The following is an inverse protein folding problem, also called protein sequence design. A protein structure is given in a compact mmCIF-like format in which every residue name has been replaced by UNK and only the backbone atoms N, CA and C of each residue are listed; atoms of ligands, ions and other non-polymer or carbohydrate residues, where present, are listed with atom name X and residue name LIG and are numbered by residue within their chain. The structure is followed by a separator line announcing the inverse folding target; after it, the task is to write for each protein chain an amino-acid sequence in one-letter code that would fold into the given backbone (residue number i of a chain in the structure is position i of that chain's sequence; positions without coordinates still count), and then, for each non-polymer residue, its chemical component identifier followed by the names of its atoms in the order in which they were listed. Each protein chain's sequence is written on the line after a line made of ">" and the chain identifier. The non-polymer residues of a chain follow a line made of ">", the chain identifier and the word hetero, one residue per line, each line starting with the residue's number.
data_IF_778820509245
#
_entry.id   IF_778820509245
#
_cell.length_a   1.000
_cell.length_b   1.000
_cell.length_c   1.000
_cell.angle_alpha   90.00
_cell.angle_beta   90.00
_cell.angle_gamma   90.00
#
_symmetry.space_group_name_H-M   'P 1'
#
loop_
_entity.id
_entity.type
_entity.pdbx_description
1 polymer ?
#
# COMPACT_ATOMS: atom_id res chain seq x y z
N UNK A 1 -22.20 -34.39 35.34
CA UNK A 1 -21.18 -34.75 34.57
C UNK A 1 -20.93 -33.60 33.31
N UNK A 2 -19.82 -32.69 33.44
CA UNK A 2 -19.33 -31.44 32.44
C UNK A 2 -17.94 -31.62 32.62
N UNK A 3 -17.47 -32.36 31.74
CA UNK A 3 -15.71 -31.41 31.73
C UNK A 3 -15.61 -30.21 30.55
N UNK A 4 -15.31 -29.08 31.41
CA UNK A 4 -14.91 -28.02 30.31
C UNK A 4 -13.46 -28.15 29.40
N UNK A 5 -14.25 -28.23 28.56
CA UNK A 5 -12.89 -27.74 27.45
C UNK A 5 -12.42 -26.66 27.70
N UNK A 6 -11.12 -27.16 28.20
CA UNK A 6 -9.75 -25.96 28.44
C UNK A 6 -9.16 -26.02 27.33
N UNK A 7 -9.27 -24.23 26.42
CA UNK A 7 -8.58 -24.16 25.43
C UNK A 7 -7.10 -24.52 25.85
N UNK A 8 -5.99 -24.34 25.33
CA UNK A 8 -4.89 -24.89 25.80
C UNK A 8 -4.31 -23.79 24.95
N UNK A 9 -3.59 -22.90 25.70
CA UNK A 9 -3.18 -21.04 25.05
C UNK A 9 -1.18 -21.83 24.65
N UNK A 10 -1.34 -21.84 22.68
CA UNK A 10 -0.67 -22.36 22.31
C UNK A 10 0.98 -21.14 22.89
N UNK A 11 1.70 -21.85 23.57
CA UNK A 11 2.39 -21.51 24.24
C UNK A 11 3.83 -21.50 23.01
N UNK A 12 3.96 -20.17 22.33
CA UNK A 12 5.37 -20.20 21.52
C UNK A 12 6.89 -20.12 22.19
N UNK A 13 7.50 -21.30 22.29
CA UNK A 13 8.90 -21.06 22.32
C UNK A 13 10.08 -20.46 21.40
N UNK A 14 10.61 -18.94 21.63
CA UNK A 14 11.43 -18.67 20.18
C UNK A 14 12.82 -19.58 19.66
N UNK A 15 13.32 -20.62 21.21
CA UNK A 15 14.75 -21.09 21.15
C UNK A 15 14.33 -22.27 20.47
N UNK A 16 13.16 -22.96 20.38
CA UNK A 16 12.77 -24.42 19.99
C UNK A 16 12.31 -24.29 18.37
N UNK A 17 11.72 -22.98 17.88
CA UNK A 17 11.39 -22.52 16.74
C UNK A 17 12.78 -21.89 15.88
N UNK A 18 13.57 -21.50 16.30
CA UNK A 18 15.15 -20.80 15.86
C UNK A 18 15.90 -22.57 15.42
N UNK A 19 15.24 -23.67 16.03
CA UNK A 19 16.36 -24.82 16.06
C UNK A 19 15.25 -26.16 14.71
N UNK A 20 13.90 -25.05 14.64
CA UNK A 20 12.96 -25.89 13.94
C UNK A 20 13.90 -26.00 11.99
N UNK A 21 14.07 -27.09 12.06
CA UNK A 21 14.35 -27.34 10.33
C UNK A 21 12.88 -27.54 9.22
N UNK A 22 13.46 -26.84 8.00
CA UNK A 22 12.15 -26.92 7.26
C UNK A 22 12.53 -27.23 5.95
N UNK A 23 12.36 -28.09 5.26
CA UNK A 23 12.80 -28.71 4.25
C UNK A 23 12.00 -28.36 2.82
N UNK A 24 11.13 -27.57 3.28
CA UNK A 24 10.29 -26.68 2.73
C UNK A 24 11.04 -25.27 1.60
N UNK A 25 11.21 -25.19 0.49
CA UNK A 25 10.97 -24.04 -0.30
C UNK A 25 10.39 -22.32 0.15
N UNK A 26 11.27 -21.43 0.98
CA UNK A 26 10.41 -20.43 1.12
C UNK A 26 10.51 -19.71 -0.02
N UNK A 27 9.27 -19.41 -0.73
CA UNK A 27 9.15 -18.22 -1.77
C UNK A 27 9.91 -17.15 -1.86
N UNK A 28 10.61 -17.01 -2.63
CA UNK A 28 11.62 -15.81 -2.39
C UNK A 28 11.29 -14.61 -3.34
N UNK A 29 9.56 -14.69 -3.90
CA UNK A 29 9.29 -13.27 -4.53
C UNK A 29 8.26 -13.49 -3.77
N UNK A 30 7.60 -11.84 -3.81
CA UNK A 30 6.34 -11.30 -3.16
C UNK A 30 5.05 -11.70 -4.72
N UNK A 31 3.94 -12.50 -4.29
CA UNK A 31 3.02 -12.91 -4.69
C UNK A 31 2.39 -11.36 -5.49
N UNK A 32 2.88 -11.93 -6.71
CA UNK A 32 2.80 -10.12 -7.67
C UNK A 32 1.05 -9.93 -7.75
N UNK A 33 0.27 -8.72 -7.40
CA UNK A 33 -1.10 -8.62 -8.11
C UNK A 33 -1.14 -8.37 -9.32
N UNK A 34 -1.83 -9.44 -10.24
CA UNK A 34 -1.92 -9.08 -11.68
C UNK A 34 -2.29 -7.73 -12.18
N UNK A 35 -1.26 -7.18 -13.41
CA UNK A 35 -1.97 -5.89 -13.73
C UNK A 35 -3.14 -6.09 -14.62
N UNK A 36 -4.11 -5.11 -13.86
CA UNK A 36 -5.20 -4.86 -14.17
C UNK A 36 -5.88 -3.50 -13.39
N UNK A 37 -7.30 -3.64 -13.30
CA UNK A 37 -8.34 -2.50 -12.93
C UNK A 37 -8.91 -3.42 -12.07
N UNK A 38 -8.94 -3.06 -10.49
CA UNK A 38 -9.60 -3.87 -9.78
C UNK A 38 -10.10 -2.22 -8.59
N UNK A 39 -11.35 -2.93 -8.51
CA UNK A 39 -11.99 -2.19 -7.30
C UNK A 39 -11.24 -2.24 -5.97
N UNK A 40 -10.83 -1.39 -5.28
CA UNK A 40 -10.30 -1.17 -3.79
C UNK A 40 -10.52 -0.34 -3.01
N UNK A 41 -10.08 -0.69 -1.72
CA UNK A 41 -10.52 0.16 -0.41
C UNK A 41 -9.29 0.32 0.46
N UNK A 42 -9.06 1.77 0.45
CA UNK A 42 -7.55 2.16 1.47
C UNK A 42 -8.13 1.79 2.65
N UNK A 43 -7.03 1.41 3.11
CA UNK A 43 -6.91 0.10 4.34
C UNK A 43 -6.41 1.07 5.41
N UNK A 44 -4.74 1.18 5.09
CA UNK A 44 -3.93 1.90 5.53
C UNK A 44 -2.68 3.12 5.02
N UNK A 45 -2.86 4.33 5.80
CA UNK A 45 -1.99 5.52 5.52
C UNK A 45 -0.48 5.26 6.48
N UNK A 46 0.42 5.82 5.76
CA UNK A 46 1.45 5.97 6.84
C UNK A 46 2.57 7.61 5.62
N UNK A 47 2.86 8.08 6.74
CA UNK A 47 4.15 8.59 6.11
C UNK A 47 4.73 8.61 6.51
N UNK A 48 6.00 8.65 5.74
CA UNK A 48 7.85 8.87 5.85
C UNK A 48 8.65 9.50 5.54
N UNK A 49 9.38 10.27 6.01
CA UNK A 49 10.43 10.93 5.11
C UNK A 49 11.94 9.99 4.97
N UNK A 50 12.03 10.58 3.64
CA UNK A 50 13.25 9.96 3.27
C UNK A 50 14.13 10.69 2.40
N UNK A 51 15.40 10.08 2.77
CA UNK A 51 16.51 10.94 2.31
C UNK A 51 17.28 10.72 0.84
N UNK A 52 16.99 12.23 -0.11
CA UNK A 52 16.86 11.52 -1.67
C UNK A 52 18.20 10.61 -1.89
N UNK A 53 18.41 9.76 -2.15
CA UNK A 53 19.73 8.98 -2.36
C UNK A 53 20.60 9.62 -3.40
N UNK A 54 20.30 10.44 -3.74
CA UNK A 54 21.23 11.02 -5.14
C UNK A 54 21.83 12.63 -4.70
N UNK A 55 20.92 13.26 -3.66
CA UNK A 55 21.03 14.20 -2.80
C UNK A 55 20.37 14.13 -1.04
N UNK A 56 21.75 14.15 -0.83
CA UNK A 56 21.59 13.96 0.93
C UNK A 56 21.09 15.28 1.28
N UNK A 57 21.18 16.34 0.72
CA UNK A 57 20.78 17.69 1.66
C UNK A 57 19.03 17.53 0.99
N UNK A 58 18.34 16.69 0.32
CA UNK A 58 17.16 16.95 -0.03
C UNK A 58 16.23 16.19 1.19
N UNK A 59 15.36 16.01 1.52
CA UNK A 59 14.54 15.08 1.91
C UNK A 59 12.85 15.04 2.03
N UNK A 60 12.78 13.67 1.29
CA UNK A 60 11.30 13.63 0.37
C UNK A 60 10.25 13.63 1.63
N UNK A 61 9.01 13.56 1.74
CA UNK A 61 7.91 12.90 2.46
C UNK A 61 7.19 12.63 1.45
N UNK A 62 6.89 11.46 2.09
CA UNK A 62 6.38 10.22 1.46
C UNK A 62 5.14 9.79 2.27
N UNK A 63 3.62 9.99 1.07
CA UNK A 63 2.45 9.10 1.87
C UNK A 63 2.59 7.92 0.97
N UNK A 64 2.46 6.97 1.88
CA UNK A 64 2.17 5.22 1.63
C UNK A 64 1.22 4.80 1.67
N UNK A 65 0.04 4.90 0.99
CA UNK A 65 -1.53 4.24 0.96
C UNK A 65 -1.65 3.16 -0.04
N UNK A 66 -1.92 2.39 1.29
CA UNK A 66 -1.99 0.70 1.03
C UNK A 66 -3.97 0.60 0.91
N UNK A 67 -3.77 -0.18 -0.30
CA UNK A 67 -5.05 -0.49 -1.08
C UNK A 67 -5.12 -1.89 -0.82
N UNK A 68 -6.51 -2.38 -0.38
CA UNK A 68 -6.66 -3.44 0.04
C UNK A 68 -7.88 -4.03 -1.32
N UNK A 69 -7.61 -4.77 -2.02
CA UNK A 69 -8.42 -5.10 -3.23
C UNK A 69 -9.68 -5.71 -2.83
N UNK A 70 -10.45 -5.79 -3.12
CA UNK A 70 -11.88 -6.44 -3.26
C UNK A 70 -12.23 -7.17 -4.59
N UNK A 71 -11.37 -8.14 -5.16
CA UNK A 71 -11.98 -8.84 -6.50
C UNK A 71 -11.37 -10.63 -5.44
N UNK A 72 -12.51 -11.05 -6.23
CA UNK A 72 -12.24 -12.59 -5.53
C UNK A 72 -11.30 -13.37 -6.78
N UNK A 73 -11.14 -13.08 -8.06
CA UNK A 73 -10.35 -13.47 -9.21
C UNK A 73 -8.52 -12.74 -8.44
N UNK A 74 -8.28 -11.64 -8.17
CA UNK A 74 -6.80 -11.65 -7.26
C UNK A 74 -7.08 -12.44 -6.25
N UNK A 75 -7.93 -12.95 -5.32
CA UNK A 75 -7.80 -13.72 -4.38
C UNK A 75 -7.57 -15.16 -4.54
N UNK A 76 -8.38 -15.15 -5.36
CA UNK A 76 -7.81 -16.51 -6.05
C UNK A 76 -6.52 -17.20 -6.95
N UNK A 77 -5.69 -16.26 -7.67
CA UNK A 77 -4.71 -15.74 -8.44
C UNK A 77 -3.28 -15.82 -8.13
N UNK A 78 -3.31 -15.19 -6.73
CA UNK A 78 -2.42 -14.60 -5.58
C UNK A 78 -2.13 -15.33 -4.14
N UNK A 79 -3.58 -16.35 -4.07
CA UNK A 79 -3.68 -16.89 -2.84
C UNK A 79 -3.97 -16.68 -1.49
N UNK A 80 -3.48 -15.20 -1.51
CA UNK A 80 -3.95 -14.46 -0.47
C UNK A 80 -5.02 -13.86 -0.16
N UNK A 81 -5.00 -14.07 1.43
CA UNK A 81 -6.89 -13.88 1.66
C UNK A 81 -7.03 -12.66 1.80
N UNK A 82 -5.96 -11.42 2.08
CA UNK A 82 -6.60 -9.83 1.73
C UNK A 82 -5.51 -9.58 0.90
N UNK A 83 -5.49 -9.51 -0.43
CA UNK A 83 -4.40 -9.01 -1.36
C UNK A 83 -4.31 -7.66 -1.59
N UNK A 84 -2.70 -7.58 -1.30
CA UNK A 84 -2.86 -5.45 -1.00
C UNK A 84 -2.09 -5.18 -1.67
N UNK A 85 -1.94 -3.69 -2.04
CA UNK A 85 -0.90 -3.13 -2.78
C UNK A 85 -0.51 -1.92 -2.95
N UNK A 86 0.65 -1.45 -2.29
CA UNK A 86 1.04 0.06 -1.92
C UNK A 86 1.38 0.63 -2.73
N UNK A 87 0.91 2.10 -2.60
CA UNK A 87 1.05 3.33 -3.67
C UNK A 87 2.14 4.63 -2.91
N UNK A 88 3.45 4.54 -3.13
CA UNK A 88 4.18 5.66 -2.64
C UNK A 88 3.79 7.10 -3.36
N UNK A 89 3.70 8.17 -2.99
CA UNK A 89 2.97 9.35 -3.42
C UNK A 89 3.97 10.31 -2.52
N UNK A 90 4.88 11.30 -3.91
CA UNK A 90 5.67 12.02 -2.97
C UNK A 90 4.82 13.50 -2.95
N UNK A 91 5.13 13.99 -1.60
CA UNK A 91 4.46 15.15 -1.17
C UNK A 91 5.39 16.09 -1.31
N UNK A 92 4.75 17.55 -1.94
CA UNK A 92 5.25 18.87 -2.16
C UNK A 92 4.96 19.39 -0.74
N UNK A 93 6.11 19.45 0.22
CA UNK A 93 5.91 20.55 1.25
C UNK A 93 6.24 21.60 1.63
N UNK A 94 5.64 22.50 2.22
CA UNK A 94 6.48 23.72 1.63
C UNK A 94 7.96 23.93 2.76
N UNK A 95 8.52 25.24 2.82
CA UNK A 95 9.52 25.65 4.03
C UNK A 95 8.62 25.43 5.64
N UNK A 96 7.37 25.58 5.99
CA UNK A 96 6.78 25.50 6.80
C UNK A 96 6.56 24.28 7.42
N UNK A 97 6.19 23.40 6.58
CA UNK A 97 6.48 22.10 6.83
C UNK A 97 4.79 21.10 6.84
N UNK A 98 4.11 22.27 5.75
CA UNK A 98 2.47 22.18 5.41
C UNK A 98 2.39 21.77 3.95
N UNK A 99 1.58 20.84 3.43
CA UNK A 99 1.44 20.68 2.30
C UNK A 99 1.27 22.37 1.02
N UNK A 100 2.23 21.82 0.04
CA UNK A 100 2.54 23.00 -0.29
C UNK A 100 1.06 22.65 -1.70
N UNK A 101 0.35 23.96 -2.03
CA UNK A 101 -0.75 24.57 -2.75
C UNK A 101 -0.45 25.35 -3.85
N UNK A 102 -0.70 24.85 -5.00
CA UNK A 102 -0.51 25.69 -6.56
C UNK A 102 -0.33 24.72 -7.68
N UNK A 103 0.28 25.45 -8.44
CA UNK A 103 0.06 24.82 -10.43
C UNK A 103 1.03 23.81 -10.02
N UNK A 104 0.37 22.47 -10.36
CA UNK A 104 1.86 21.76 -10.65
C UNK A 104 2.53 21.11 -9.42
N UNK A 105 1.68 21.83 -8.33
CA UNK A 105 2.38 21.01 -6.73
C UNK A 105 1.41 19.35 -6.35
N UNK A 106 2.02 18.68 -5.97
CA UNK A 106 1.12 17.65 -5.36
C UNK A 106 0.06 17.03 -6.36
N UNK A 107 0.44 16.76 -7.64
CA UNK A 107 -0.68 16.29 -8.78
C UNK A 107 -1.23 14.99 -8.07
N UNK A 108 0.07 14.15 -7.63
CA UNK A 108 -0.55 12.66 -7.49
C UNK A 108 -1.45 12.61 -6.16
N UNK A 109 -1.15 13.28 -5.46
CA UNK A 109 -1.88 13.57 -4.19
C UNK A 109 -3.64 14.03 -4.12
N UNK A 110 -3.70 15.07 -5.79
CA UNK A 110 -5.05 15.63 -6.26
C UNK A 110 -5.77 14.80 -7.07
N UNK A 111 -4.62 13.47 -7.42
CA UNK A 111 -5.56 12.34 -8.05
C UNK A 111 -6.17 11.40 -7.26
N UNK A 112 -5.17 11.58 -6.39
CA UNK A 112 -6.17 10.31 -5.08
C UNK A 112 -7.06 10.90 -4.74
N UNK A 113 -7.24 12.26 -4.77
CA UNK A 113 -8.05 13.13 -3.31
C UNK A 113 -9.31 13.14 -4.82
N UNK A 114 -9.30 13.51 -5.83
CA UNK A 114 -10.17 13.75 -6.59
C UNK A 114 -10.97 12.22 -7.15
N UNK A 115 -10.16 10.85 -7.01
CA UNK A 115 -10.78 9.48 -7.23
C UNK A 115 -11.66 9.25 -5.98
N UNK A 116 -11.33 9.68 -4.95
CA UNK A 116 -12.23 9.22 -3.64
C UNK A 116 -12.76 10.53 -3.36
N UNK A 117 -13.39 11.23 -4.15
CA UNK A 117 -14.31 12.60 -3.99
C UNK A 117 -14.09 13.68 -3.26
N UNK A 118 -12.58 13.88 -2.49
CA UNK A 118 -12.30 14.15 -1.51
C UNK A 118 -11.49 15.47 -2.00
N UNK A 119 -11.76 15.95 -3.13
CA UNK A 119 -10.75 17.33 -4.16
C UNK A 119 -11.91 18.47 -4.39
N UNK A 120 -12.50 18.76 -3.69
CA UNK A 120 -13.86 19.77 -4.24
C UNK A 120 -13.40 20.71 -3.62
N UNK A 121 -13.77 21.86 -4.69
CA UNK A 121 -13.04 23.79 -3.79
C UNK A 121 -13.72 24.46 -2.77
N UNK A 122 -12.81 24.80 -1.26
CA UNK A 122 -13.08 24.65 -0.52
C UNK A 122 -13.78 23.93 0.79
N UNK A 123 -13.45 22.51 0.47
CA UNK A 123 -13.39 21.27 1.37
C UNK A 123 -12.42 21.25 2.28
N UNK A 124 -12.41 21.56 3.07
CA UNK A 124 -11.48 21.35 4.30
C UNK A 124 -11.01 19.47 3.89
N UNK A 125 -9.51 19.79 4.07
CA UNK A 125 -9.38 17.99 3.42
C UNK A 125 -8.00 17.30 5.00
N UNK A 126 -8.29 16.31 5.19
CA UNK A 126 -7.55 15.32 6.02
C UNK A 126 -7.22 14.67 5.61
N UNK A 127 -5.40 14.16 5.74
CA UNK A 127 -5.37 12.56 5.55
C UNK A 127 -6.33 11.02 5.98
N UNK A 128 -6.88 11.34 6.99
CA UNK A 128 -7.35 10.20 7.61
C UNK A 128 -8.56 10.34 7.01
N UNK A 129 -9.54 10.99 6.20
CA UNK A 129 -10.44 11.10 5.39
C UNK A 129 -10.41 10.01 4.01
N UNK A 130 -9.00 10.08 3.93
CA UNK A 130 -8.86 8.89 2.86
C UNK A 130 -9.20 7.32 3.55
N UNK A 131 -8.98 7.38 4.53
CA UNK A 131 -9.07 6.07 5.27
C UNK A 131 -10.98 5.20 4.98
N UNK A 132 -11.10 4.18 4.57
CA UNK A 132 -11.99 3.38 4.29
C UNK A 132 -12.60 3.81 2.73
N UNK A 133 -12.35 4.68 2.15
CA UNK A 133 -12.91 5.37 0.85
C UNK A 133 -12.57 4.08 -0.06
N UNK A 134 -13.58 3.80 -1.15
CA UNK A 134 -13.42 3.11 -2.11
C UNK A 134 -12.67 4.05 -3.35
N UNK A 135 -12.31 2.81 -4.14
CA UNK A 135 -11.58 3.97 -5.74
C UNK A 135 -11.26 2.23 -6.18
N UNK A 136 -11.20 2.86 -7.99
CA UNK A 136 -10.72 2.04 -8.98
C UNK A 136 -8.98 2.02 -8.84
N UNK A 137 -8.09 0.99 -8.87
CA UNK A 137 -6.74 1.08 -8.99
C UNK A 137 -6.46 0.49 -10.41
N UNK A 138 -5.14 1.34 -10.68
CA UNK A 138 -5.01 0.36 -12.15
C UNK A 138 -3.21 -0.16 -11.94
N UNK A 139 -3.28 -1.50 -11.88
CA UNK A 139 -2.42 -1.88 -11.13
C UNK A 139 -1.26 -2.20 -12.76
N UNK A 140 0.03 -1.88 -12.34
CA UNK A 140 1.28 -2.38 -13.63
C UNK A 140 2.41 -2.88 -12.93
N UNK A 141 2.94 -3.48 -14.00
CA UNK A 141 3.86 -4.69 -13.64
C UNK A 141 5.32 -3.49 -14.16
N UNK A 142 6.32 -3.19 -13.07
CA UNK A 142 7.38 -2.40 -13.71
C UNK A 142 8.71 -3.39 -13.24
N UNK A 143 9.24 -3.93 -14.15
CA UNK A 143 10.86 -4.00 -14.00
C UNK A 143 11.42 -3.35 -13.52
N UNK A 144 12.27 -3.44 -12.08
CA UNK A 144 13.59 -3.57 -11.42
C UNK A 144 14.89 -2.12 -12.57
N UNK A 145 14.88 -1.14 -12.33
CA UNK A 145 16.01 -0.68 -13.05
C UNK A 145 17.27 -1.18 -12.90
N UNK A 146 17.69 -2.16 -11.86
CA UNK A 146 19.35 -2.84 -12.13
C UNK A 146 18.73 -4.37 -11.86
N UNK A 147 17.79 -5.29 -12.19
CA UNK A 147 17.75 -6.10 -12.28
C UNK A 147 16.21 -6.55 -12.48
N UNK A 148 16.10 -6.85 -13.98
CA UNK A 148 14.81 -6.56 -14.81
C UNK A 148 14.33 -7.92 -14.23
N UNK A 149 14.60 -8.73 -13.49
CA UNK A 149 13.98 -10.03 -13.44
C UNK A 149 13.19 -10.10 -12.13
N UNK A 150 13.52 -8.84 -11.28
CA UNK A 150 12.82 -8.36 -10.19
C UNK A 150 11.75 -7.54 -10.89
N UNK A 151 10.02 -8.19 -10.95
CA UNK A 151 8.88 -7.21 -11.45
C UNK A 151 8.13 -6.78 -9.97
N UNK A 152 7.85 -5.52 -10.13
CA UNK A 152 7.14 -4.73 -8.86
C UNK A 152 5.36 -4.76 -9.53
N UNK A 153 4.25 -5.00 -8.53
CA UNK A 153 3.43 -4.33 -9.12
C UNK A 153 3.00 -3.20 -8.59
N UNK A 154 2.88 -2.21 -9.30
CA UNK A 154 2.98 -0.64 -8.48
C UNK A 154 1.72 -0.12 -9.26
N UNK A 155 0.68 0.55 -8.28
CA UNK A 155 -0.43 1.59 -8.65
C UNK A 155 -0.16 2.72 -9.69
N UNK A 156 -0.42 2.59 -11.06
CA UNK A 156 -0.46 3.63 -11.51
C UNK A 156 -1.22 4.69 -12.15
N UNK A 157 -2.23 4.20 -11.38
CA UNK A 157 -3.67 5.01 -11.84
C UNK A 157 -4.41 4.67 -10.51
N UNK A 158 -5.32 5.79 -10.10
CA UNK A 158 -6.37 5.91 -9.48
C UNK A 158 -7.80 6.64 -9.99
N UNK A 159 -8.77 6.17 -9.88
CA UNK A 159 -9.71 6.42 -10.53
C UNK A 159 -11.08 6.44 -9.76
N UNK A 160 -12.23 7.38 -9.95
CA UNK A 160 -13.40 7.24 -8.95
C UNK A 160 -14.30 5.98 -9.28
N UNK A 161 -14.36 5.29 -8.06
CA UNK A 161 -15.88 3.94 -8.40
C UNK A 161 -17.17 4.36 -9.13
N UNK A 162 -16.98 3.60 -10.03
CA UNK A 162 -18.27 4.43 -11.45
C UNK A 162 -19.24 3.67 -10.86
#
# INVERSE_FOLDING_TARGET
>A
MNVPETEVPLTFDPASFLMQETDQQMDTQFILIPAGEYPALISKLDARQQQNPNDPSQIWTILDVTYAIDDQGVREETGLPKPSIRQSIFLDINEGGTLETGKGKNVNLGRLREATGLNKPGQAFSFGALLGQACIIAVKHTPDKKDPEIVYANVNKVAALA
#
